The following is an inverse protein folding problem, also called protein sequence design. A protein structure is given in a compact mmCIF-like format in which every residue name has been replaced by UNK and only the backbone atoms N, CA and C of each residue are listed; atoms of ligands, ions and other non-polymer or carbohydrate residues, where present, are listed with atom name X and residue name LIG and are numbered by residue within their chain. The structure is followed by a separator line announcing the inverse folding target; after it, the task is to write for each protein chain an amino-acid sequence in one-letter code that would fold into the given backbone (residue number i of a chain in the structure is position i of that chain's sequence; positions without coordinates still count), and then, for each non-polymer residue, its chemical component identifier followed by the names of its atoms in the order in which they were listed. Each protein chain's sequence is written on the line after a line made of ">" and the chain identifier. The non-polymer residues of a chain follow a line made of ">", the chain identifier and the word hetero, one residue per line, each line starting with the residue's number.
data_IF_841376741840
#
_entry.id   IF_841376741840
#
_cell.length_a   1.000
_cell.length_b   1.000
_cell.length_c   1.000
_cell.angle_alpha   90.00
_cell.angle_beta   90.00
_cell.angle_gamma   90.00
#
_symmetry.space_group_name_H-M   'P 1'
#
loop_
_entity.id
_entity.type
_entity.pdbx_description
1 polymer ?
#
# COMPACT_ATOMS: atom_id res chain seq x y z
N UNK A 1 -40.74 -31.38 -11.86
CA UNK A 1 -41.09 -30.09 -11.03
C UNK A 1 -39.74 -29.74 -10.97
N UNK A 2 -38.80 -28.61 -11.35
CA UNK A 2 -37.47 -28.22 -11.25
C UNK A 2 -37.63 -27.12 -10.11
N UNK A 3 -37.09 -27.90 -8.93
CA UNK A 3 -36.98 -27.54 -7.47
C UNK A 3 -36.34 -25.72 -7.92
N UNK A 4 -36.54 -24.55 -8.19
CA UNK A 4 -35.55 -23.68 -8.19
C UNK A 4 -34.89 -23.34 -7.09
N UNK A 5 -33.44 -23.58 -6.80
CA UNK A 5 -32.67 -23.74 -5.86
C UNK A 5 -32.28 -22.24 -5.36
N UNK A 6 -32.75 -22.07 -4.21
CA UNK A 6 -33.40 -21.03 -3.76
C UNK A 6 -33.00 -20.63 -2.62
N UNK A 7 -32.42 -18.84 -2.28
CA UNK A 7 -31.23 -18.90 -0.81
C UNK A 7 -31.40 -17.01 -0.84
N UNK A 8 -31.18 -16.62 0.19
CA UNK A 8 -31.47 -15.21 0.40
C UNK A 8 -31.21 -14.18 -0.56
N UNK A 9 -30.03 -14.51 -1.72
CA UNK A 9 -29.48 -13.55 -2.53
C UNK A 9 -29.08 -14.09 -3.78
N UNK A 10 -29.95 -15.14 -3.78
CA UNK A 10 -30.21 -15.48 -5.13
C UNK A 10 -30.21 -14.99 -6.33
N UNK A 11 -31.54 -13.88 -6.29
CA UNK A 11 -31.76 -13.22 -7.74
C UNK A 11 -31.02 -12.27 -7.92
N UNK A 12 -30.32 -11.54 -6.94
CA UNK A 12 -29.28 -10.58 -7.35
C UNK A 12 -27.96 -11.42 -7.41
N UNK A 13 -27.52 -12.29 -7.09
CA UNK A 13 -26.02 -12.92 -7.22
C UNK A 13 -26.09 -13.14 -8.77
N UNK A 14 -27.54 -13.89 -8.92
CA UNK A 14 -27.66 -13.95 -10.43
C UNK A 14 -27.44 -13.11 -11.72
N UNK A 15 -28.10 -11.56 -11.07
CA UNK A 15 -28.09 -10.48 -11.94
C UNK A 15 -26.67 -10.54 -12.14
N UNK A 16 -25.51 -10.55 -10.70
CA UNK A 16 -24.46 -10.27 -10.68
C UNK A 16 -23.39 -11.10 -11.63
N UNK A 17 -23.73 -12.24 -11.89
CA UNK A 17 -23.06 -13.37 -12.53
C UNK A 17 -23.64 -12.79 -14.11
N UNK A 18 -24.52 -12.70 -14.35
CA UNK A 18 -25.43 -12.62 -15.76
C UNK A 18 -24.08 -11.43 -16.26
N UNK A 19 -24.27 -10.09 -15.56
CA UNK A 19 -23.38 -8.77 -15.67
C UNK A 19 -22.09 -9.18 -15.82
N UNK A 20 -21.59 -10.22 -15.21
CA UNK A 20 -20.09 -10.82 -15.35
C UNK A 20 -20.22 -11.76 -16.50
N UNK A 21 -21.20 -11.90 -17.60
CA UNK A 21 -21.04 -12.68 -18.81
C UNK A 21 -21.14 -14.54 -18.20
N UNK A 22 -21.93 -14.46 -17.16
CA UNK A 22 -21.98 -15.76 -17.00
C UNK A 22 -23.07 -16.21 -17.06
N UNK A 23 -24.13 -15.71 -18.47
CA UNK A 23 -25.99 -15.72 -18.25
C UNK A 23 -25.66 -17.50 -18.98
N UNK A 24 -25.14 -17.88 -19.44
CA UNK A 24 -25.40 -19.61 -19.74
C UNK A 24 -24.88 -19.96 -19.13
N UNK A 25 -24.30 -19.70 -18.18
CA UNK A 25 -24.02 -21.53 -17.10
C UNK A 25 -24.27 -20.72 -15.20
N UNK A 26 -24.80 -20.10 -15.09
CA UNK A 26 -25.10 -19.16 -13.81
C UNK A 26 -25.58 -20.51 -12.47
N UNK A 27 -26.33 -21.25 -13.26
CA UNK A 27 -27.03 -22.24 -12.05
C UNK A 27 -25.83 -23.45 -11.86
N UNK A 28 -24.61 -23.43 -12.71
CA UNK A 28 -23.21 -24.08 -12.08
C UNK A 28 -22.60 -23.76 -10.88
N UNK A 29 -22.88 -21.92 -10.54
CA UNK A 29 -22.87 -21.63 -9.35
C UNK A 29 -23.51 -21.63 -8.10
N UNK A 30 -24.36 -21.78 -8.23
CA UNK A 30 -25.56 -21.80 -7.37
C UNK A 30 -25.32 -23.53 -6.28
N UNK A 31 -24.25 -23.49 -5.47
CA UNK A 31 -24.16 -24.94 -4.56
C UNK A 31 -25.13 -24.41 -3.34
N UNK A 32 -25.58 -25.60 -2.73
CA UNK A 32 -26.53 -25.50 -1.73
C UNK A 32 -25.69 -26.26 -0.47
N UNK A 33 -24.47 -26.22 -0.25
CA UNK A 33 -23.15 -26.13 1.07
C UNK A 33 -24.00 -25.85 2.08
N UNK A 34 -23.85 -26.80 3.56
CA UNK A 34 -24.65 -26.40 4.52
C UNK A 34 -23.46 -26.10 5.52
N UNK A 35 -23.55 -25.73 6.64
CA UNK A 35 -23.06 -25.67 7.93
C UNK A 35 -23.94 -26.39 8.91
N UNK A 36 -23.47 -27.10 9.61
CA UNK A 36 -24.34 -27.68 11.10
C UNK A 36 -23.77 -26.98 12.07
N UNK A 37 -24.38 -26.12 12.79
CA UNK A 37 -24.19 -25.57 14.18
C UNK A 37 -25.29 -25.57 15.10
N UNK A 38 -25.30 -25.74 16.32
CA UNK A 38 -26.32 -25.53 17.39
C UNK A 38 -27.59 -26.65 16.78
N UNK A 39 -27.81 -27.73 16.34
CA UNK A 39 -28.45 -28.89 16.00
C UNK A 39 -29.41 -28.39 14.84
N UNK A 40 -28.65 -27.23 13.76
CA UNK A 40 -29.40 -26.93 12.97
C UNK A 40 -28.56 -27.12 11.67
N UNK A 41 -29.20 -27.13 10.67
CA UNK A 41 -28.54 -27.52 9.01
C UNK A 41 -28.77 -26.36 8.33
N UNK A 42 -27.92 -25.35 8.23
CA UNK A 42 -28.44 -24.16 7.24
C UNK A 42 -27.22 -24.09 6.38
N UNK A 43 -28.15 -23.04 5.23
CA UNK A 43 -27.46 -22.98 4.01
C UNK A 43 -26.32 -21.89 4.26
N UNK A 44 -24.88 -22.06 3.75
CA UNK A 44 -23.89 -21.06 3.86
C UNK A 44 -24.28 -19.51 3.10
N UNK A 45 -25.01 -19.65 2.34
CA UNK A 45 -25.63 -18.39 1.74
C UNK A 45 -26.79 -17.74 2.52
N UNK A 46 -27.42 -18.20 3.34
CA UNK A 46 -28.17 -17.76 4.01
C UNK A 46 -27.89 -17.37 5.79
N UNK A 47 -26.61 -18.25 5.91
CA UNK A 47 -26.14 -17.60 6.99
C UNK A 47 -25.40 -16.42 7.20
N UNK A 48 -24.72 -16.27 5.49
CA UNK A 48 -23.92 -15.21 5.06
C UNK A 48 -24.86 -14.06 4.93
N UNK A 49 -25.62 -14.10 4.04
CA UNK A 49 -26.75 -13.00 4.05
C UNK A 49 -27.22 -12.36 5.07
N UNK A 50 -27.90 -13.08 6.06
CA UNK A 50 -28.50 -13.09 7.54
C UNK A 50 -27.74 -12.44 8.25
N UNK A 51 -26.50 -12.70 8.04
CA UNK A 51 -25.71 -11.72 9.17
C UNK A 51 -24.83 -10.24 8.38
N UNK A 52 -24.65 -10.44 7.10
CA UNK A 52 -25.08 -8.99 6.21
C UNK A 52 -26.59 -8.05 6.27
N UNK A 53 -27.54 -9.14 6.94
CA UNK A 53 -28.79 -8.09 7.19
C UNK A 53 -28.86 -7.76 8.61
N UNK A 54 -28.03 -8.23 9.49
CA UNK A 54 -27.94 -7.18 10.62
C UNK A 54 -26.56 -6.36 10.89
N UNK A 55 -25.65 -5.98 9.68
CA UNK A 55 -24.16 -5.04 9.43
C UNK A 55 -23.17 -6.20 10.00
N UNK A 56 -23.45 -7.35 10.22
CA UNK A 56 -22.65 -8.32 10.97
C UNK A 56 -21.05 -9.02 9.94
N UNK A 57 -20.78 -7.71 9.71
CA UNK A 57 -19.69 -8.35 8.06
C UNK A 57 -18.37 -9.07 8.67
N UNK A 58 -18.29 -9.16 10.29
CA UNK A 58 -17.32 -9.50 10.47
C UNK A 58 -17.36 -10.78 10.45
N UNK A 59 -18.39 -11.69 10.85
CA UNK A 59 -19.18 -13.18 11.26
C UNK A 59 -19.53 -13.31 9.45
N UNK A 60 -20.46 -12.67 8.88
CA UNK A 60 -20.11 -12.60 7.54
C UNK A 60 -18.93 -13.25 6.69
N UNK A 61 -17.98 -12.63 7.06
CA UNK A 61 -16.64 -13.35 6.13
C UNK A 61 -16.46 -14.04 6.74
N UNK A 62 -16.23 -14.21 8.29
CA UNK A 62 -15.56 -15.13 9.23
C UNK A 62 -16.67 -16.87 8.74
N UNK A 63 -17.79 -17.03 8.52
CA UNK A 63 -18.51 -18.11 7.56
C UNK A 63 -17.85 -18.06 6.16
N UNK A 64 -17.42 -16.92 5.74
CA UNK A 64 -17.56 -17.37 4.06
C UNK A 64 -16.12 -17.84 4.01
N UNK A 65 -15.00 -17.52 4.99
CA UNK A 65 -13.16 -18.01 4.58
C UNK A 65 -13.79 -19.19 5.32
N UNK A 66 -14.68 -20.21 6.06
CA UNK A 66 -14.89 -20.93 7.05
C UNK A 66 -15.17 -22.00 5.97
N UNK A 67 -16.30 -21.42 4.94
CA UNK A 67 -16.69 -22.07 3.90
C UNK A 67 -15.95 -22.45 2.51
N UNK A 68 -14.79 -21.48 2.30
CA UNK A 68 -13.79 -21.51 1.33
C UNK A 68 -12.70 -22.87 2.09
N UNK A 69 -12.46 -22.90 3.57
CA UNK A 69 -11.13 -23.55 4.11
C UNK A 69 -12.09 -24.89 3.74
N UNK A 70 -13.27 -25.38 3.79
CA UNK A 70 -14.04 -26.47 3.58
C UNK A 70 -13.75 -27.04 2.39
N UNK A 71 -14.08 -26.02 1.30
CA UNK A 71 -14.01 -26.51 -0.29
C UNK A 71 -12.77 -26.85 -0.47
N UNK A 72 -11.69 -26.27 -0.30
CA UNK A 72 -10.77 -26.01 -0.67
C UNK A 72 -9.99 -27.43 0.17
N UNK A 73 -10.40 -27.86 1.41
CA UNK A 73 -10.05 -29.45 1.94
C UNK A 73 -10.68 -30.65 0.80
N UNK A 74 -12.27 -30.41 0.63
CA UNK A 74 -12.48 -31.05 -0.16
C UNK A 74 -11.76 -31.53 -1.04
N UNK A 75 -11.52 -30.19 -2.03
CA UNK A 75 -11.24 -30.51 -2.84
C UNK A 75 -9.57 -31.65 -3.08
N UNK A 76 -8.62 -31.09 -1.99
CA UNK A 76 -7.66 -31.55 -1.47
C UNK A 76 -7.74 -33.60 -1.83
N UNK A 77 -8.70 -33.75 -0.63
CA UNK A 77 -8.65 -34.84 -0.21
C UNK A 77 -8.99 -36.16 -1.38
N UNK A 78 -10.30 -35.47 -1.78
CA UNK A 78 -11.19 -36.43 -2.81
C UNK A 78 -11.33 -36.10 -4.59
N UNK A 79 -10.36 -35.35 -4.77
CA UNK A 79 -10.08 -35.06 -5.91
C UNK A 79 -10.83 -34.28 -6.75
N UNK A 80 -11.92 -33.82 -6.24
CA UNK A 80 -13.14 -32.87 -6.67
C UNK A 80 -12.36 -31.74 -7.51
N UNK A 81 -13.12 -31.19 -8.46
CA UNK A 81 -12.69 -30.60 -9.48
C UNK A 81 -12.78 -28.82 -9.42
N UNK A 82 -11.61 -28.24 -9.66
CA UNK A 82 -11.32 -27.09 -9.84
C UNK A 82 -12.14 -26.06 -9.81
N UNK A 83 -13.02 -26.55 -10.65
CA UNK A 83 -14.60 -25.87 -10.50
C UNK A 83 -14.75 -25.52 -9.44
N UNK A 84 -14.72 -26.06 -8.66
CA UNK A 84 -15.45 -25.50 -7.27
C UNK A 84 -14.56 -24.05 -6.63
N UNK A 85 -13.75 -23.90 -6.46
CA UNK A 85 -12.83 -22.97 -6.23
C UNK A 85 -13.10 -22.09 -6.48
N UNK A 86 -13.27 -22.04 -8.45
CA UNK A 86 -14.27 -20.81 -9.25
C UNK A 86 -15.12 -20.16 -8.75
N UNK A 87 -16.09 -21.15 -8.72
CA UNK A 87 -17.15 -20.77 -8.08
C UNK A 87 -17.62 -19.65 -6.32
N UNK A 88 -16.73 -20.35 -5.92
CA UNK A 88 -16.83 -19.93 -4.00
C UNK A 88 -16.23 -17.95 -4.38
N UNK A 89 -14.76 -18.53 -5.12
CA UNK A 89 -14.50 -17.30 -5.72
C UNK A 89 -15.33 -16.34 -6.46
N UNK A 90 -15.85 -16.40 -6.97
CA UNK A 90 -17.26 -15.54 -7.63
C UNK A 90 -18.12 -15.26 -6.48
N UNK A 91 -18.88 -15.62 -5.55
CA UNK A 91 -19.47 -15.80 -4.84
C UNK A 91 -18.95 -14.79 -3.85
N UNK A 92 -17.59 -14.91 -3.41
CA UNK A 92 -16.92 -13.58 -2.42
C UNK A 92 -16.77 -12.50 -3.49
N UNK A 93 -16.20 -12.30 -4.71
CA UNK A 93 -16.42 -11.39 -5.58
C UNK A 93 -17.79 -10.65 -4.92
N UNK A 94 -19.03 -11.52 -5.43
CA UNK A 94 -20.28 -10.23 -5.86
C UNK A 94 -20.55 -10.18 -3.75
N UNK A 95 -20.21 -10.89 -3.19
CA UNK A 95 -20.48 -10.62 -1.74
C UNK A 95 -19.86 -9.12 -1.42
N UNK A 96 -18.56 -8.69 -1.48
CA UNK A 96 -17.45 -7.59 -1.78
C UNK A 96 -18.32 -6.50 -2.35
N UNK A 97 -18.90 -6.53 -3.52
CA UNK A 97 -19.26 -5.88 -4.75
C UNK A 97 -20.63 -5.52 -4.27
N UNK A 98 -21.69 -6.34 -3.41
CA UNK A 98 -22.88 -6.18 -3.19
C UNK A 98 -23.11 -5.10 -1.84
N UNK A 99 -22.08 -5.68 -1.07
CA UNK A 99 -22.00 -4.83 0.85
C UNK A 99 -21.73 -3.27 0.10
N UNK A 100 -20.82 -2.98 -1.05
CA UNK A 100 -20.48 -1.70 -1.02
C UNK A 100 -21.56 -0.85 -1.96
N UNK A 101 -22.41 -1.65 -2.70
CA UNK A 101 -23.25 -0.95 -3.93
C UNK A 101 -24.97 -0.85 -3.51
N UNK A 102 -25.13 -1.79 -2.56
CA UNK A 102 -26.44 -2.11 -2.00
C UNK A 102 -26.67 -1.85 -0.10
N UNK A 103 -28.00 -1.65 -0.42
CA UNK A 103 -28.40 -1.75 1.08
C UNK A 103 -28.85 -3.55 1.05
N UNK A 104 -28.30 -4.07 1.80
CA UNK A 104 -28.59 -5.10 1.84
C UNK A 104 -29.97 -5.79 3.13
N UNK A 105 -30.17 -4.50 3.96
CA UNK A 105 -30.93 -4.63 4.97
C UNK A 105 -32.56 -4.38 4.20
N UNK A 106 -32.41 -3.03 3.25
CA UNK A 106 -33.67 -3.27 2.59
C UNK A 106 -33.73 -4.34 1.38
N UNK A 107 -32.38 -4.77 0.81
CA UNK A 107 -32.87 -5.98 -0.15
C UNK A 107 -33.35 -7.00 0.52
N UNK A 108 -33.84 -7.74 1.54
CA UNK A 108 -33.86 -8.45 2.35
C UNK A 108 -34.99 -8.92 3.39
N UNK A 109 -35.55 -7.59 3.74
CA UNK A 109 -36.54 -6.72 4.15
C UNK A 109 -38.08 -7.45 3.96
N UNK A 110 -38.60 -8.07 4.91
CA UNK A 110 -39.69 -9.17 5.00
C UNK A 110 -39.49 -10.42 4.22
N UNK A 111 -37.94 -11.37 4.29
CA UNK A 111 -38.13 -12.11 3.79
C UNK A 111 -37.81 -13.13 5.18
N UNK A 112 -38.56 -14.22 4.90
CA UNK A 112 -39.27 -15.14 5.68
C UNK A 112 -37.87 -15.86 5.95
N UNK A 113 -36.61 -16.11 5.57
CA UNK A 113 -35.83 -17.16 5.15
C UNK A 113 -34.17 -15.88 6.09
N UNK A 114 -34.49 -15.03 6.44
CA UNK A 114 -33.68 -14.58 7.96
C UNK A 114 -33.36 -15.49 8.74
N UNK A 115 -31.82 -16.02 8.92
CA UNK A 115 -31.99 -16.55 10.04
C UNK A 115 -32.40 -16.01 11.34
N UNK A 116 -32.80 -16.28 12.26
CA UNK A 116 -33.31 -15.67 13.40
C UNK A 116 -31.76 -15.19 14.06
N UNK A 117 -31.85 -13.96 15.25
CA UNK A 117 -30.83 -13.80 16.12
C UNK A 117 -30.00 -14.57 16.97
N UNK A 118 -31.40 -15.08 17.63
CA UNK A 118 -30.97 -16.22 18.63
C UNK A 118 -30.11 -17.53 18.17
N UNK A 119 -30.26 -17.93 16.60
CA UNK A 119 -29.64 -19.06 15.85
C UNK A 119 -28.33 -18.42 15.10
N UNK A 120 -28.04 -17.20 14.99
CA UNK A 120 -26.45 -16.71 14.42
C UNK A 120 -26.11 -16.21 15.79
N UNK A 121 -26.63 -15.95 17.33
CA UNK A 121 -25.62 -15.86 18.44
C UNK A 121 -25.04 -17.40 18.83
N UNK A 122 -25.75 -18.26 18.19
CA UNK A 122 -24.86 -19.83 18.66
C UNK A 122 -24.15 -19.82 17.66
N UNK A 123 -24.34 -19.51 15.89
CA UNK A 123 -23.46 -19.47 15.42
C UNK A 123 -21.50 -18.56 15.67
N UNK A 124 -21.85 -17.42 16.28
CA UNK A 124 -21.22 -16.70 16.91
C UNK A 124 -20.25 -17.49 17.89
N UNK A 125 -21.02 -18.20 18.80
CA UNK A 125 -20.34 -18.80 19.68
C UNK A 125 -19.84 -19.98 19.49
N UNK A 126 -20.14 -20.50 18.03
CA UNK A 126 -19.29 -21.93 17.87
C UNK A 126 -17.90 -21.24 16.85
N UNK A 127 -17.73 -19.65 16.57
CA UNK A 127 -16.75 -19.40 16.19
C UNK A 127 -15.77 -19.13 17.08
N UNK A 128 -14.55 -19.32 16.61
CA UNK A 128 -12.83 -19.06 17.66
C UNK A 128 -12.92 -17.96 17.57
N UNK A 129 -12.20 -16.94 18.50
CA UNK A 129 -11.50 -15.67 18.35
C UNK A 129 -10.57 -15.70 16.98
N UNK A 130 -9.80 -16.74 17.01
CA UNK A 130 -8.86 -17.01 15.97
C UNK A 130 -9.35 -17.32 14.23
N UNK A 131 -10.24 -16.93 14.56
CA UNK A 131 -10.88 -18.04 13.19
C UNK A 131 -11.80 -16.32 12.59
N UNK A 132 -11.93 -15.78 13.02
CA UNK A 132 -12.92 -14.32 12.75
C UNK A 132 -11.97 -13.68 11.81
N UNK A 133 -12.53 -13.23 10.61
CA UNK A 133 -11.65 -12.58 10.01
C UNK A 133 -11.73 -11.48 9.63
N UNK A 134 -10.79 -11.01 9.62
CA UNK A 134 -9.84 -9.64 9.61
C UNK A 134 -10.73 -8.75 8.69
N UNK A 135 -11.01 -7.60 9.16
CA UNK A 135 -11.49 -6.22 8.71
C UNK A 135 -10.27 -5.34 8.28
N UNK A 136 -10.11 -5.16 6.77
CA UNK A 136 -9.17 -4.38 6.62
C UNK A 136 -9.88 -2.77 6.86
N UNK A 137 -9.52 -2.18 7.46
CA UNK A 137 -10.14 -0.47 7.60
C UNK A 137 -10.00 0.12 6.02
N UNK A 138 -9.07 -0.28 5.01
CA UNK A 138 -8.81 0.40 4.00
C UNK A 138 -9.79 -0.10 3.10
N UNK A 139 -10.68 -0.97 3.34
CA UNK A 139 -11.88 -1.48 2.58
C UNK A 139 -12.87 -0.09 2.44
N UNK A 140 -12.82 0.59 3.66
CA UNK A 140 -13.64 1.58 4.00
C UNK A 140 -13.48 2.89 2.72
N UNK A 141 -12.34 3.19 2.65
CA UNK A 141 -11.79 3.76 1.64
C UNK A 141 -11.71 3.37 -0.17
N UNK A 142 -11.56 2.09 0.17
CA UNK A 142 -12.07 1.31 -1.49
C UNK A 142 -13.81 1.41 -1.45
N UNK A 143 -14.89 1.30 -0.70
CA UNK A 143 -15.91 1.69 -0.37
C UNK A 143 -16.46 2.70 -1.21
N UNK A 144 -16.03 3.41 -0.18
CA UNK A 144 -16.05 5.25 -0.58
C UNK A 144 -16.51 5.71 -1.83
N UNK A 145 -15.10 5.12 -2.50
CA UNK A 145 -15.33 6.21 -3.71
C UNK A 145 -15.08 5.07 -5.03
N UNK A 146 -15.91 3.80 -4.92
CA UNK A 146 -15.72 3.01 -6.06
C UNK A 146 -14.07 2.41 -6.70
N UNK A 147 -13.26 2.56 -5.98
CA UNK A 147 -12.20 2.30 -6.67
C UNK A 147 -11.74 1.18 -5.90
N UNK A 148 -10.64 0.46 -7.44
CA UNK A 148 -9.97 -0.61 -7.00
C UNK A 148 -8.60 -0.53 -6.44
N UNK A 149 -7.89 -1.56 -5.35
CA UNK A 149 -6.69 -1.30 -4.72
C UNK A 149 -5.30 -0.87 -6.39
N UNK A 150 -5.86 -1.00 -7.29
CA UNK A 150 -5.16 -0.16 -8.32
C UNK A 150 -4.88 1.29 -8.82
N UNK A 151 -6.71 1.76 -8.37
CA UNK A 151 -6.53 3.31 -8.60
C UNK A 151 -6.49 3.68 -7.44
N UNK A 152 -6.42 3.31 -6.48
CA UNK A 152 -5.90 4.07 -5.01
C UNK A 152 -4.28 3.74 -4.82
N UNK A 153 -3.66 2.91 -5.37
CA UNK A 153 -1.70 3.12 -5.50
C UNK A 153 -2.10 4.28 -6.69
N UNK A 154 -2.48 4.09 -7.93
CA UNK A 154 -2.18 5.18 -9.14
C UNK A 154 -2.71 6.56 -8.43
N UNK A 155 -3.71 7.06 -7.51
CA UNK A 155 -3.88 7.93 -6.92
C UNK A 155 -2.93 8.40 -6.31
N UNK A 156 -2.31 7.39 -4.96
CA UNK A 156 -1.14 7.72 -4.18
C UNK A 156 0.30 8.52 -4.58
N UNK A 157 0.52 7.53 -6.20
CA UNK A 157 1.59 7.93 -6.98
C UNK A 157 1.41 9.14 -7.65
N UNK A 158 0.13 9.42 -8.31
CA UNK A 158 -0.18 10.66 -9.28
C UNK A 158 0.11 11.73 -8.55
N UNK A 159 -0.22 11.41 -7.15
CA UNK A 159 -0.17 13.22 -5.98
C UNK A 159 0.35 12.90 -5.39
N UNK A 160 1.78 12.29 -5.85
CA UNK A 160 3.16 12.33 -5.13
C UNK A 160 4.18 13.48 -5.73
N UNK A 161 5.07 13.88 -5.80
CA UNK A 161 5.83 14.31 -5.87
C UNK A 161 7.28 13.54 -5.55
N UNK A 162 8.06 14.24 -7.04
CA UNK A 162 9.51 12.82 -6.84
C UNK A 162 9.99 14.55 -7.24
N UNK A 163 11.54 14.04 -7.35
CA UNK A 163 12.43 14.60 -7.46
C UNK A 163 13.05 14.60 -9.13
N UNK A 164 13.49 15.69 -9.86
CA UNK A 164 14.36 15.80 -10.88
C UNK A 164 15.55 14.71 -11.16
N UNK A 165 15.73 13.89 -11.79
CA UNK A 165 17.03 13.16 -12.07
C UNK A 165 18.04 13.97 -12.15
N UNK A 166 18.65 14.91 -13.01
CA UNK A 166 19.86 15.68 -12.66
C UNK A 166 20.33 16.26 -11.20
N UNK A 167 19.05 16.38 -10.44
CA UNK A 167 19.10 17.15 -9.14
C UNK A 167 19.65 15.67 -8.31
N UNK A 168 18.98 14.59 -8.38
CA UNK A 168 19.18 13.35 -7.82
C UNK A 168 20.05 12.68 -8.05
N UNK A 169 21.33 12.90 -9.43
CA UNK A 169 22.48 12.22 -9.53
C UNK A 169 23.35 12.96 -9.07
N UNK A 170 23.42 14.45 -8.99
CA UNK A 170 23.82 15.77 -8.13
C UNK A 170 24.35 15.34 -6.84
N UNK A 171 23.15 15.55 -6.34
CA UNK A 171 23.05 14.84 -4.53
C UNK A 171 23.75 13.56 -4.43
N UNK A 172 24.00 12.79 -5.39
CA UNK A 172 24.61 11.35 -4.98
C UNK A 172 25.89 11.72 -5.35
N UNK A 173 26.35 12.59 -6.04
CA UNK A 173 28.04 13.03 -6.37
C UNK A 173 27.70 13.58 -4.96
N UNK A 174 27.45 14.10 -4.55
CA UNK A 174 28.00 15.59 -3.13
C UNK A 174 28.00 14.86 -2.02
N UNK A 175 27.12 13.76 -1.70
CA UNK A 175 27.61 12.53 -0.49
C UNK A 175 28.73 12.02 -1.06
N UNK A 176 28.90 10.97 -2.35
CA UNK A 176 29.95 10.59 -2.51
C UNK A 176 31.46 11.49 -2.13
N UNK A 177 31.23 12.53 -2.77
CA UNK A 177 32.43 13.76 -2.54
C UNK A 177 32.87 14.28 -1.24
N UNK A 178 32.14 14.49 -0.24
CA UNK A 178 31.56 13.97 1.48
C UNK A 178 32.45 13.34 1.99
N UNK A 179 32.38 11.59 1.37
CA UNK A 179 32.92 10.34 2.01
C UNK A 179 33.92 10.58 1.54
N UNK A 180 34.42 11.08 0.58
CA UNK A 180 35.73 10.69 -0.01
C UNK A 180 36.60 11.82 0.70
N UNK A 181 36.35 13.17 1.17
CA UNK A 181 37.00 14.12 1.92
C UNK A 181 36.64 13.80 3.63
N UNK A 182 36.01 13.07 3.88
CA UNK A 182 35.93 12.18 5.25
C UNK A 182 35.09 13.77 6.07
N UNK A 183 34.36 14.31 5.40
CA UNK A 183 33.07 15.74 5.84
C UNK A 183 31.97 14.46 6.32
N UNK A 184 31.27 15.86 7.43
CA UNK A 184 30.08 14.98 7.90
C UNK A 184 29.27 15.02 6.94
N UNK A 185 28.20 13.53 6.91
CA UNK A 185 27.30 13.94 6.65
C UNK A 185 25.75 13.79 7.41
N UNK A 186 24.30 14.87 6.69
CA UNK A 186 23.57 14.90 7.70
C UNK A 186 22.85 13.17 8.25
N UNK A 187 22.14 13.23 9.44
CA UNK A 187 21.96 12.11 9.69
C UNK A 187 20.95 12.29 10.16
N UNK A 188 19.57 11.21 10.40
CA UNK A 188 18.82 11.59 11.56
C UNK A 188 19.20 10.87 13.10
N UNK A 189 19.15 11.78 14.01
CA UNK A 189 19.29 11.44 15.57
C UNK A 189 18.93 9.71 16.01
N UNK A 190 19.64 8.62 16.16
CA UNK A 190 19.96 7.53 16.35
C UNK A 190 20.73 7.29 17.75
N UNK A 191 20.04 7.06 18.74
CA UNK A 191 20.72 6.40 20.18
C UNK A 191 21.30 4.87 20.34
N UNK A 192 21.60 3.85 18.95
CA UNK A 192 22.00 3.27 18.56
C UNK A 192 23.13 3.06 17.46
N UNK A 193 23.04 4.16 17.17
CA UNK A 193 24.17 4.22 15.85
C UNK A 193 25.00 5.30 16.00
N UNK A 194 24.48 6.33 16.84
CA UNK A 194 25.77 7.92 16.35
C UNK A 194 26.52 7.37 17.99
N UNK A 195 27.69 7.36 17.69
CA UNK A 195 28.73 7.50 18.88
C UNK A 195 29.49 9.23 18.69
N UNK A 196 29.59 9.40 20.06
CA UNK A 196 30.67 10.77 19.76
C UNK A 196 31.77 10.38 20.66
N UNK A 197 32.65 10.94 19.37
CA UNK A 197 34.30 10.67 20.02
C UNK A 197 35.49 12.17 19.51
N UNK A 198 35.62 13.06 20.93
CA UNK A 198 36.87 14.00 20.54
C UNK A 198 35.88 14.93 19.91
N UNK A 199 34.42 14.97 20.79
CA UNK A 199 33.26 16.47 20.01
C UNK A 199 32.93 16.21 18.62
N UNK A 200 33.28 15.09 18.04
CA UNK A 200 32.66 14.56 16.60
C UNK A 200 31.52 13.83 16.47
N UNK A 201 30.60 13.51 15.56
CA UNK A 201 29.77 12.56 15.75
C UNK A 201 30.33 11.24 14.60
N UNK A 202 30.18 10.33 14.73
CA UNK A 202 29.87 9.27 14.03
C UNK A 202 28.92 8.36 13.86
N UNK A 203 28.73 8.04 12.37
CA UNK A 203 27.37 7.07 12.78
C UNK A 203 28.65 5.33 12.40
N UNK A 204 27.93 4.43 13.19
CA UNK A 204 28.76 3.27 13.42
C UNK A 204 27.69 1.80 13.35
N UNK A 205 27.93 0.97 12.41
CA UNK A 205 27.69 -0.20 12.14
C UNK A 205 28.62 -1.27 13.03
N UNK A 206 28.23 -2.12 13.88
CA UNK A 206 28.74 -2.92 14.38
C UNK A 206 30.12 -2.77 15.28
N UNK A 207 30.05 -1.26 16.21
CA UNK A 207 31.16 -0.93 16.48
C UNK A 207 32.17 -0.10 15.65
N UNK A 208 31.59 -0.31 14.60
CA UNK A 208 32.82 0.16 13.11
C UNK A 208 32.57 1.82 13.23
N UNK A 209 33.22 2.66 13.08
CA UNK A 209 33.08 4.17 12.57
C UNK A 209 32.96 4.33 10.95
N UNK A 210 31.67 4.39 10.86
CA UNK A 210 30.97 4.33 8.95
C UNK A 210 31.85 5.52 8.34
N UNK A 211 31.01 6.64 8.90
CA UNK A 211 31.23 7.93 8.48
C UNK A 211 31.31 9.04 9.66
N UNK A 212 32.05 10.59 9.23
CA UNK A 212 31.57 11.36 10.38
C UNK A 212 29.89 11.65 10.16
N UNK A 213 29.20 12.17 10.98
CA UNK A 213 27.38 12.67 10.76
C UNK A 213 27.64 14.00 11.92
N UNK A 214 26.32 14.85 10.61
CA UNK A 214 25.76 16.09 11.54
C UNK A 214 24.21 15.40 11.66
N UNK A 215 24.00 15.59 12.81
CA UNK A 215 22.54 15.00 13.75
C UNK A 215 21.56 15.93 13.01
N UNK A 216 20.58 15.68 12.91
CA UNK A 216 19.07 16.44 12.25
C UNK A 216 18.67 16.51 13.92
N UNK A 217 18.19 17.80 13.83
CA UNK A 217 17.66 18.28 14.87
C UNK A 217 16.44 17.88 15.12
N UNK A 218 15.24 17.80 14.38
CA UNK A 218 13.97 17.57 14.50
C UNK A 218 13.33 15.89 13.49
N UNK A 219 14.30 15.28 12.99
CA UNK A 219 13.62 14.30 12.46
C UNK A 219 13.66 14.29 10.67
N UNK A 220 14.00 15.85 10.16
CA UNK A 220 13.73 15.90 8.96
C UNK A 220 13.89 17.68 8.89
N UNK A 221 14.86 18.03 9.43
CA UNK A 221 15.24 19.88 9.46
C UNK A 221 16.50 19.90 8.59
N UNK A 222 16.99 19.35 8.01
CA UNK A 222 18.14 19.05 7.18
C UNK A 222 17.49 18.94 5.66
N UNK A 223 16.84 17.75 6.15
CA UNK A 223 15.94 17.41 4.40
C UNK A 223 15.65 18.40 4.19
N UNK A 224 14.33 19.15 4.83
CA UNK A 224 13.80 20.70 4.37
C UNK A 224 14.70 21.64 4.23
N UNK A 225 15.93 21.32 4.74
CA UNK A 225 16.98 22.76 4.22
C UNK A 225 17.02 22.44 2.73
N UNK A 226 17.85 20.85 2.63
CA UNK A 226 18.49 20.69 1.59
C UNK A 226 17.43 20.87 0.72
N UNK A 227 16.47 20.68 0.69
CA UNK A 227 14.80 20.34 -0.70
C UNK A 227 14.78 21.93 -1.02
N UNK A 228 14.70 22.95 -0.06
CA UNK A 228 14.76 24.46 0.58
C UNK A 228 15.89 24.91 -1.01
N UNK A 229 17.14 24.60 -0.94
CA UNK A 229 18.23 24.83 -1.31
C UNK A 229 18.09 24.77 -3.14
N UNK A 230 17.88 22.89 -2.68
CA UNK A 230 17.84 22.57 -4.78
C UNK A 230 16.41 23.50 -5.71
N UNK A 231 15.30 23.74 -4.53
CA UNK A 231 14.06 23.67 -5.15
C UNK A 231 13.30 25.08 -4.76
N UNK A 232 13.85 25.82 -3.93
CA UNK A 232 13.21 27.12 -3.30
C UNK A 232 11.55 26.77 -2.77
N UNK A 233 11.56 25.46 -2.57
CA UNK A 233 10.15 24.77 -1.50
C UNK A 233 10.63 24.80 -0.22
N UNK A 234 10.05 25.93 0.62
CA UNK A 234 9.82 26.04 2.13
C UNK A 234 8.76 24.70 2.68
N UNK A 235 9.29 23.73 3.07
CA UNK A 235 8.77 22.41 3.89
C UNK A 235 8.50 22.24 5.13
N UNK A 236 9.53 23.14 5.39
CA UNK A 236 9.37 23.61 7.70
C UNK A 236 7.96 23.92 8.25
N UNK A 237 8.27 23.82 9.49
CA UNK A 237 7.39 23.70 10.24
C UNK A 237 6.51 25.18 10.19
N UNK A 238 6.43 26.08 9.44
CA UNK A 238 6.14 27.57 8.88
C UNK A 238 4.62 27.02 8.23
N UNK A 239 3.64 26.53 8.63
CA UNK A 239 2.03 26.62 7.31
C UNK A 239 1.93 27.61 6.36
N UNK A 240 1.96 28.82 6.88
CA UNK A 240 1.81 30.22 6.20
C UNK A 240 2.62 30.42 5.02
N UNK A 241 4.19 29.42 4.83
CA UNK A 241 4.89 29.48 3.82
C UNK A 241 5.12 28.10 3.04
N UNK A 242 4.31 27.20 3.14
CA UNK A 242 4.29 25.83 2.58
C UNK A 242 3.65 25.87 0.99
N UNK A 243 4.04 25.83 0.50
CA UNK A 243 3.23 25.60 -0.75
C UNK A 243 2.53 24.19 -1.20
N UNK A 244 2.99 23.27 -0.10
CA UNK A 244 2.25 21.72 -0.15
C UNK A 244 1.95 21.89 1.34
N UNK A 245 0.47 21.56 1.06
CA UNK A 245 -0.20 20.99 2.41
C UNK A 245 -1.00 19.44 2.38
N UNK A 246 -0.62 19.16 3.71
CA UNK A 246 -0.95 17.65 4.13
C UNK A 246 0.26 16.79 3.14
N UNK A 247 1.21 17.28 2.73
CA UNK A 247 2.71 16.64 2.22
C UNK A 247 3.26 15.89 3.19
N UNK A 248 3.70 14.72 3.58
CA UNK A 248 4.70 14.65 4.49
C UNK A 248 6.21 13.64 3.90
N UNK A 249 7.08 13.96 3.88
CA UNK A 249 8.51 13.59 3.67
C UNK A 249 8.67 11.92 3.77
N UNK A 250 8.47 11.22 2.71
CA UNK A 250 8.30 9.50 2.97
C UNK A 250 9.84 9.30 2.82
N UNK A 251 10.73 8.43 3.55
CA UNK A 251 11.51 7.25 3.04
C UNK A 251 11.10 6.29 2.59
N UNK A 252 11.58 5.96 1.40
CA UNK A 252 11.11 4.63 0.91
C UNK A 252 11.77 3.65 1.36
N UNK A 253 12.82 3.62 0.81
CA UNK A 253 13.40 2.39 1.80
C UNK A 253 13.51 2.87 3.16
N UNK A 254 13.41 2.38 3.98
CA UNK A 254 13.90 2.20 5.83
C UNK A 254 15.03 2.63 6.27
N UNK A 255 15.42 2.77 6.77
CA UNK A 255 17.01 2.93 7.81
C UNK A 255 17.40 4.44 7.44
N UNK A 256 16.27 5.10 7.12
CA UNK A 256 16.61 6.79 7.32
C UNK A 256 17.77 7.19 8.27
N UNK A 257 17.92 6.17 9.76
CA UNK A 257 19.54 6.66 10.39
C UNK A 257 20.47 6.42 9.45
N UNK A 258 20.61 5.64 8.38
CA UNK A 258 21.84 5.66 7.91
C UNK A 258 22.14 6.77 7.18
N UNK A 259 23.13 7.47 7.40
CA UNK A 259 23.03 8.49 6.55
C UNK A 259 23.04 8.53 5.18
N UNK A 260 23.47 7.42 3.80
CA UNK A 260 23.26 7.17 3.02
C UNK A 260 21.99 7.79 2.38
N UNK A 261 20.80 7.06 3.22
CA UNK A 261 19.85 6.79 3.16
C UNK A 261 18.76 8.39 3.03
N UNK A 262 19.64 8.46 4.13
CA UNK A 262 18.57 9.94 5.01
C UNK A 262 18.32 11.30 4.48
N UNK A 263 19.38 11.93 3.55
CA UNK A 263 19.36 12.90 2.46
C UNK A 263 19.20 12.73 0.76
N UNK A 264 19.42 11.27 0.82
CA UNK A 264 19.68 10.48 -0.57
C UNK A 264 18.46 11.05 -1.28
N UNK A 265 18.00 12.00 -2.24
CA UNK A 265 16.99 12.29 -3.04
C UNK A 265 16.24 11.37 -4.03
N UNK A 266 17.18 10.21 -4.06
CA UNK A 266 16.10 8.91 -4.68
C UNK A 266 15.58 8.09 -3.94
N UNK A 267 15.62 8.23 -1.97
CA UNK A 267 14.70 7.57 -1.35
C UNK A 267 13.70 8.32 -1.01
N UNK A 268 13.40 10.13 -1.24
CA UNK A 268 12.76 10.43 -0.55
C UNK A 268 11.44 11.02 -1.73
N UNK A 269 10.53 11.04 -1.38
CA UNK A 269 9.34 11.16 -2.19
C UNK A 269 7.95 12.27 -1.33
N UNK A 270 7.73 13.56 -1.84
CA UNK A 270 6.36 14.10 -1.16
C UNK A 270 5.54 13.50 -1.06
N UNK A 271 4.60 12.85 -0.46
CA UNK A 271 3.17 12.26 -0.19
C UNK A 271 2.45 12.55 0.57
N UNK A 272 1.29 12.45 -0.23
CA UNK A 272 0.05 12.57 0.73
C UNK A 272 -0.19 11.99 2.12
N UNK A 273 -0.33 13.15 3.31
CA UNK A 273 -0.20 12.26 4.34
C UNK A 273 -0.81 11.09 4.54
N UNK A 274 -2.25 10.82 3.96
CA UNK A 274 -2.55 9.88 4.41
C UNK A 274 -2.05 8.53 3.37
N UNK A 275 -1.37 8.61 2.59
CA UNK A 275 -0.69 7.85 1.79
C UNK A 275 0.82 7.33 2.37
N UNK A 276 1.04 8.47 2.90
CA UNK A 276 2.56 8.29 3.91
C UNK A 276 1.66 6.95 5.07
N UNK A 277 0.77 7.49 5.67
CA UNK A 277 0.15 6.28 6.39
C UNK A 277 0.24 4.50 6.09
N UNK A 278 0.27 4.89 4.46
CA UNK A 278 0.81 3.63 4.71
C UNK A 278 1.91 3.08 3.82
N UNK A 279 3.22 3.74 3.60
CA UNK A 279 4.34 3.72 3.31
C UNK A 279 4.55 3.17 4.52
N UNK A 280 4.55 3.98 6.11
CA UNK A 280 5.60 4.12 6.97
C UNK A 280 4.91 3.18 7.57
N UNK A 281 4.35 1.28 7.57
CA UNK A 281 4.30 0.44 8.04
C UNK A 281 4.95 -0.56 7.85
N UNK A 282 5.32 -1.31 8.65
CA UNK A 282 6.46 -2.35 8.70
C UNK A 282 5.15 -3.55 7.65
N UNK A 283 5.36 -4.21 6.91
CA UNK A 283 4.61 -5.16 6.05
C UNK A 283 4.96 -6.36 6.39
N UNK A 284 4.33 -6.94 6.84
CA UNK A 284 4.45 -8.37 7.52
C UNK A 284 3.84 -9.98 6.74
N UNK A 285 2.57 -8.63 5.36
CA UNK A 285 1.81 -9.44 4.13
C UNK A 285 1.98 -8.73 2.85
N UNK A 286 3.10 -9.30 2.09
CA UNK A 286 3.27 -8.89 1.23
C UNK A 286 2.13 -8.90 -0.03
N UNK A 287 1.11 -9.05 -0.15
CA UNK A 287 -0.03 -9.28 -0.41
C UNK A 287 -1.08 -7.82 -0.19
N UNK A 288 -0.66 -7.33 0.96
CA UNK A 288 -1.84 -5.96 1.56
C UNK A 288 -1.36 -4.81 0.78
N UNK A 289 -1.95 -3.82 0.64
CA UNK A 289 -2.37 -2.45 -0.28
C UNK A 289 -0.91 -2.05 0.07
N UNK A 290 -0.58 -2.11 0.98
CA UNK A 290 0.50 -1.27 2.01
C UNK A 290 1.95 -1.73 1.14
N UNK A 291 1.83 -3.34 1.41
CA UNK A 291 2.83 -3.62 0.41
C UNK A 291 3.23 -3.54 -1.10
N UNK A 292 2.31 -3.64 -1.62
CA UNK A 292 1.98 -3.08 -3.22
C UNK A 292 1.77 -1.67 -3.51
N UNK A 293 1.51 -1.38 -2.82
CA UNK A 293 1.64 0.29 -2.74
C UNK A 293 3.25 0.84 -2.93
N UNK A 294 4.00 0.47 -1.86
CA UNK A 294 5.43 0.55 -1.24
C UNK A 294 6.65 0.26 -2.36
N UNK A 295 6.28 -1.22 -2.55
CA UNK A 295 6.24 -1.61 -3.52
C UNK A 295 7.21 -1.27 -5.13
N UNK A 296 5.85 -0.29 -5.64
CA UNK A 296 5.68 0.53 -6.59
C UNK A 296 5.83 1.36 -6.61
N UNK A 297 6.18 2.58 -5.46
CA UNK A 297 6.57 3.53 -5.38
C UNK A 297 8.35 3.22 -5.38
N UNK A 298 8.51 2.25 -4.85
CA UNK A 298 10.30 2.05 -5.05
C UNK A 298 10.94 1.44 -6.60
N UNK A 299 9.56 0.94 -7.30
CA UNK A 299 9.62 0.54 -8.61
C UNK A 299 10.11 1.48 -9.31
N UNK A 300 9.11 2.61 -9.36
CA UNK A 300 9.15 3.62 -9.97
C UNK A 300 10.48 4.34 -9.82
N UNK A 301 11.16 4.47 -8.37
CA UNK A 301 12.24 5.09 -8.47
C UNK A 301 13.00 4.58 -8.90
N UNK A 302 13.47 3.27 -8.98
CA UNK A 302 14.40 2.30 -9.39
C UNK A 302 14.37 2.73 -11.21
N UNK A 303 13.29 2.68 -11.54
CA UNK A 303 13.12 3.18 -13.46
C UNK A 303 13.35 4.48 -13.92
N UNK A 304 12.66 4.97 -13.12
CA UNK A 304 12.90 6.85 -13.17
C UNK A 304 14.30 7.25 -13.39
N UNK A 305 15.00 6.86 -12.19
CA UNK A 305 16.15 7.56 -11.68
C UNK A 305 17.14 6.65 -12.65
N UNK A 306 16.70 5.36 -12.99
CA UNK A 306 18.04 4.31 -13.66
C UNK A 306 19.05 3.98 -12.90
N UNK A 307 18.71 3.54 -11.71
CA UNK A 307 19.70 3.42 -10.63
C UNK A 307 20.90 2.52 -11.33
N UNK A 308 20.60 1.25 -12.27
CA UNK A 308 21.26 0.72 -12.92
C UNK A 308 22.70 1.87 -13.61
N UNK A 309 22.32 2.74 -14.18
CA UNK A 309 23.23 3.97 -15.28
C UNK A 309 23.69 4.45 -14.38
N UNK A 310 23.26 4.93 -12.19
CA UNK A 310 23.65 6.19 -11.40
C UNK A 310 24.66 5.35 -10.95
N UNK A 311 24.76 4.02 -10.98
CA UNK A 311 25.46 3.29 -10.23
C UNK A 311 27.04 3.32 -10.96
N UNK A 312 26.79 3.31 -12.48
CA UNK A 312 27.82 3.21 -12.87
C UNK A 312 28.90 4.60 -13.51
N UNK A 313 27.72 5.87 -13.61
CA UNK A 313 28.05 7.17 -14.00
C UNK A 313 28.67 7.84 -12.66
N UNK A 314 28.25 7.40 -11.32
CA UNK A 314 28.61 8.46 -10.32
C UNK A 314 30.13 7.40 -9.24
N UNK A 315 30.37 8.02 -8.68
CA UNK A 315 31.67 7.70 -7.70
C UNK A 315 30.94 6.79 -6.69
N UNK A 316 29.23 6.36 -6.55
CA UNK A 316 28.94 6.18 -5.50
C UNK A 316 28.99 4.44 -5.44
N UNK A 317 29.74 4.28 -4.68
CA UNK A 317 30.64 2.74 -4.56
C UNK A 317 29.91 2.78 -2.95
N UNK A 318 29.42 3.44 -1.98
CA UNK A 318 29.42 3.45 -1.00
C UNK A 318 28.32 2.21 -0.15
N UNK A 319 26.98 1.78 -0.99
CA UNK A 319 26.59 0.68 -1.12
C UNK A 319 25.14 0.11 -2.02
N UNK A 320 25.49 -0.92 -2.81
CA UNK A 320 24.55 -0.94 -4.04
C UNK A 320 23.24 -0.62 -3.66
N UNK A 321 22.20 -0.03 -4.61
CA UNK A 321 20.89 0.78 -4.11
C UNK A 321 19.94 -0.99 -3.86
N UNK A 322 19.12 -0.07 -2.68
CA UNK A 322 18.53 -1.68 -1.33
C UNK A 322 17.52 -2.54 -2.67
N UNK A 323 17.36 -3.20 -2.56
CA UNK A 323 16.31 -4.31 -3.24
C UNK A 323 15.52 -3.73 -2.96
N UNK A 324 14.10 -3.78 -3.90
CA UNK A 324 12.94 -4.00 -3.93
C UNK A 324 12.18 -5.03 -3.05
N UNK A 325 11.46 -4.51 -2.51
CA UNK A 325 10.73 -5.65 -1.45
C UNK A 325 9.21 -5.43 -2.04
N UNK A 326 7.98 -6.76 -2.20
CA UNK A 326 7.00 -6.71 -2.37
C UNK A 326 6.86 -7.04 -4.09
N UNK A 327 5.50 -6.89 -4.18
CA UNK A 327 4.73 -6.93 -5.77
C UNK A 327 4.42 -6.04 -6.25
N UNK A 328 5.32 -5.02 -7.03
CA UNK A 328 4.92 -3.53 -7.48
C UNK A 328 3.52 -4.49 -8.38
N UNK A 329 2.23 -2.75 -8.40
CA UNK A 329 1.69 -3.53 -9.61
C UNK A 329 2.00 -2.48 -10.96
N UNK A 330 1.69 -3.38 -12.10
CA UNK A 330 1.92 -2.99 -13.20
C UNK A 330 0.37 -1.60 -13.59
N UNK A 331 1.36 -0.84 -14.25
CA UNK A 331 0.69 0.32 -14.71
C UNK A 331 1.31 1.31 -15.32
N UNK A 332 0.40 2.29 -15.99
CA UNK A 332 0.98 3.65 -16.67
C UNK A 332 0.74 4.22 -15.58
N UNK A 333 2.05 5.40 -14.84
CA UNK A 333 1.73 6.57 -13.68
C UNK A 333 2.20 7.63 -14.16
N UNK A 334 1.66 8.80 -13.98
CA UNK A 334 1.87 10.26 -14.58
C UNK A 334 2.89 10.78 -13.16
N UNK A 335 3.96 10.58 -13.07
CA UNK A 335 4.06 11.29 -11.65
C UNK A 335 4.86 12.65 -12.01
N UNK A 336 4.69 13.47 -10.89
CA UNK A 336 4.92 14.71 -10.94
C UNK A 336 6.38 14.93 -10.23
N UNK A 337 7.63 15.78 -11.44
CA UNK A 337 9.11 16.06 -10.84
C UNK A 337 9.37 17.29 -10.30
N UNK A 338 9.77 17.64 -9.72
CA UNK A 338 10.22 18.83 -8.87
C UNK A 338 11.48 19.17 -9.28
N UNK A 339 11.52 20.04 -10.18
CA UNK A 339 12.89 20.78 -11.18
C UNK A 339 13.91 21.39 -9.98
N UNK A 340 14.99 21.52 -10.71
CA UNK A 340 15.76 22.46 -9.40
C UNK A 340 15.70 23.40 -9.74
N UNK A 341 15.89 25.00 -8.87
CA UNK A 341 16.33 26.26 -9.40
C UNK A 341 17.61 26.58 -9.80
N UNK A 342 18.29 25.89 -9.59
CA UNK A 342 20.07 25.28 -9.71
C UNK A 342 20.32 25.20 -11.13
N UNK A 343 20.58 25.57 -12.38
CA UNK A 343 21.47 24.83 -13.34
C UNK A 343 22.83 24.20 -12.94
N UNK A 344 22.20 22.79 -12.69
CA UNK A 344 23.21 22.16 -12.56
C UNK A 344 24.14 21.73 -13.83
N UNK A 345 25.14 23.03 -14.13
CA UNK A 345 26.30 22.86 -15.04
C UNK A 345 27.70 21.66 -14.19
N UNK A 346 28.44 21.30 -15.65
CA UNK A 346 29.28 20.60 -14.83
C UNK A 346 30.33 20.99 -14.60
N UNK A 347 30.39 22.44 -14.22
CA UNK A 347 31.49 23.35 -13.79
C UNK A 347 31.51 23.70 -11.78
N UNK A 348 30.60 23.25 -11.46
CA UNK A 348 30.58 23.28 -9.65
C UNK A 348 29.91 24.58 -9.63
N UNK A 349 29.40 25.63 -10.86
CA UNK A 349 28.81 27.25 -10.12
C UNK A 349 27.71 26.95 -9.99
N UNK A 350 26.89 27.55 -9.20
CA UNK A 350 25.52 27.79 -8.58
C UNK A 350 24.94 28.65 -9.61
N UNK A 351 24.64 28.83 -10.47
CA UNK A 351 23.70 30.11 -10.65
C UNK A 351 22.02 29.86 -10.32
N UNK A 352 21.34 30.95 -9.68
CA UNK A 352 19.74 30.47 -9.80
C UNK A 352 19.16 31.08 -10.43
N UNK A 353 18.37 30.19 -11.35
CA UNK A 353 17.67 30.95 -12.64
C UNK A 353 16.28 31.19 -12.56
N UNK A 354 15.83 30.68 -11.00
CA UNK A 354 14.56 30.98 -10.36
C UNK A 354 14.09 31.19 -8.67
N UNK A 355 13.13 31.49 -8.44
CA UNK A 355 13.12 31.65 -7.06
C UNK A 355 12.25 30.03 -6.48
N UNK A 356 11.93 29.52 -7.34
CA UNK A 356 11.05 28.34 -7.03
C UNK A 356 11.37 27.51 -8.13
N UNK A 357 11.31 26.15 -8.25
CA UNK A 357 11.67 25.03 -9.09
C UNK A 357 10.13 24.65 -9.95
N UNK A 358 10.12 24.78 -11.18
CA UNK A 358 9.02 24.33 -11.41
C UNK A 358 8.92 22.56 -11.52
N UNK A 359 7.16 22.45 -11.83
CA UNK A 359 6.93 20.73 -11.94
C UNK A 359 6.64 20.07 -13.22
N UNK A 360 7.17 19.26 -13.40
CA UNK A 360 6.64 18.93 -14.17
C UNK A 360 6.22 17.55 -14.53
N UNK A 361 5.45 17.08 -15.50
CA UNK A 361 4.84 15.58 -15.68
C UNK A 361 5.86 14.16 -16.38
N UNK A 362 5.78 13.42 -15.98
CA UNK A 362 7.22 12.57 -16.44
C UNK A 362 5.59 11.20 -16.35
N UNK A 363 6.27 10.56 -17.33
CA UNK A 363 5.52 8.99 -17.95
C UNK A 363 6.66 7.79 -17.61
N UNK A 364 6.19 6.88 -16.40
CA UNK A 364 6.45 5.75 -16.27
C UNK A 364 5.72 4.64 -16.10
N UNK A 365 6.01 3.57 -16.61
CA UNK A 365 5.33 2.76 -17.17
C UNK A 365 6.13 1.28 -16.29
N UNK A 366 5.33 0.81 -15.56
CA UNK A 366 5.78 -0.77 -14.90
C UNK A 366 5.87 -1.90 -15.39
#
# INVERSE_FOLDING_TARGET
>A
MNTAINFLLRDKFQEWLIQHGKEKTYNQYFRLDKLETSGNLLLYYDIIASFLYYDERIYAYTVLNKWEREVKNKVKRNGESANLISYLNRYKEFIHEIIRKEDIHQILNGSNKIINSDILASIRKDLNQSELAQIDGMDSLLEAFDYGEKDIIKLAIESSFFFDKDMVEHRLCEIANKISNNEPLPARKSKKFDKEQDNIWYYCEDDKHICKIERDGNGNALVCQMINYYTGYNLGSVLKKKPFKNFIISHLWGGAVNPFYFTNLWNIVLVPAWANHLLDKDIDDEDSLASKLKATFMCICSKYYNFKKMSKSTSWKVSNFPEIKGQPKRGNYKIQTIKPIIEISNQMSIEKNSKVGKIAIEQVKI
#
